data_IF_766257633805
#
_entry.id   IF_766257633805
#
_cell.length_a   1.000
_cell.length_b   1.000
_cell.length_c   1.000
_cell.angle_alpha   90.00
_cell.angle_beta   90.00
_cell.angle_gamma   90.00
#
_symmetry.space_group_name_H-M   'P 1'
#
loop_
_entity.id
_entity.type
_entity.pdbx_description
1 polymer ?
#
# COMPACT_ATOMS: atom_id res chain seq x y z
N UNK A 1 7.39 -22.63 2.12
CA UNK A 1 7.05 -22.10 3.60
C UNK A 1 7.33 -21.39 4.37
N UNK A 2 7.41 -19.98 3.90
CA UNK A 2 7.92 -19.00 3.97
C UNK A 2 6.57 -17.93 4.09
N UNK A 3 5.56 -18.46 3.33
CA UNK A 3 4.71 -17.45 3.03
C UNK A 3 3.99 -17.50 4.22
N UNK A 4 4.32 -16.48 5.33
CA UNK A 4 3.88 -15.45 6.20
C UNK A 4 3.21 -14.10 5.25
N UNK A 5 1.54 -14.05 5.58
CA UNK A 5 0.66 -13.46 4.86
C UNK A 5 1.56 -11.84 6.03
N UNK A 6 2.60 -11.49 4.50
CA UNK A 6 3.46 -10.64 4.65
C UNK A 6 2.46 -8.97 5.16
N UNK A 7 1.70 -8.32 5.97
CA UNK A 7 1.56 -7.24 6.36
C UNK A 7 3.01 -6.14 6.37
N UNK A 8 2.81 -5.09 5.57
CA UNK A 8 3.74 -4.11 5.89
C UNK A 8 2.79 -2.71 6.52
N UNK A 9 3.08 -2.28 7.91
CA UNK A 9 3.00 -0.84 8.36
C UNK A 9 3.61 0.32 7.25
N UNK A 10 2.67 1.19 6.76
CA UNK A 10 3.21 2.34 6.33
C UNK A 10 3.39 3.37 6.81
N UNK A 11 4.82 3.89 6.73
CA UNK A 11 6.00 4.68 7.33
C UNK A 11 6.17 6.02 6.14
N UNK A 12 5.82 7.25 6.95
CA UNK A 12 6.07 8.76 6.47
C UNK A 12 6.89 9.33 7.55
N UNK A 13 8.22 9.04 7.28
CA UNK A 13 9.07 10.23 8.17
C UNK A 13 9.57 11.20 7.46
N UNK A 14 9.52 11.98 6.70
CA UNK A 14 9.62 13.34 6.37
C UNK A 14 10.82 13.56 5.19
N UNK A 15 11.53 12.37 5.44
CA UNK A 15 13.09 11.80 5.16
C UNK A 15 13.29 11.51 3.71
N UNK A 16 12.35 10.50 3.18
CA UNK A 16 11.95 10.46 1.99
C UNK A 16 10.55 9.86 1.35
N UNK A 17 10.55 8.78 0.07
CA UNK A 17 9.09 8.09 -0.32
C UNK A 17 8.57 7.50 0.90
N UNK A 18 7.61 6.49 0.32
CA UNK A 18 6.63 5.89 1.26
C UNK A 18 7.56 4.63 1.30
N UNK A 19 7.80 4.21 2.53
CA UNK A 19 8.46 2.71 2.94
C UNK A 19 7.75 1.71 3.59
N UNK A 20 7.92 0.71 3.79
CA UNK A 20 7.31 -0.26 4.57
C UNK A 20 7.83 -0.92 6.33
N UNK A 21 7.45 -0.91 7.30
CA UNK A 21 8.09 -1.68 8.55
C UNK A 21 6.96 -2.56 8.90
N UNK A 22 7.49 -3.42 9.62
CA UNK A 22 6.72 -4.65 10.25
C UNK A 22 5.64 -4.35 11.20
N UNK A 23 4.73 -5.04 10.86
CA UNK A 23 3.32 -4.88 11.75
C UNK A 23 3.31 -5.94 12.63
N UNK A 24 4.38 -6.85 12.86
CA UNK A 24 4.59 -7.73 14.22
C UNK A 24 6.32 -8.45 14.44
N UNK A 25 6.37 -8.19 15.56
CA UNK A 25 7.81 -8.65 15.96
C UNK A 25 7.49 -10.44 16.24
N UNK A 26 8.45 -11.23 15.88
CA UNK A 26 8.63 -12.97 15.98
C UNK A 26 8.89 -13.04 17.48
N UNK A 27 8.01 -13.68 18.02
CA UNK A 27 8.03 -14.33 19.70
C UNK A 27 8.83 -15.36 19.78
N UNK A 28 9.41 -15.91 18.29
CA UNK A 28 10.29 -17.28 18.72
C UNK A 28 10.10 -17.39 17.21
N UNK A 29 10.76 -18.91 17.01
CA UNK A 29 11.66 -19.60 16.12
C UNK A 29 10.59 -19.77 15.09
N UNK A 30 8.99 -20.80 15.54
CA UNK A 30 8.66 -21.52 15.16
C UNK A 30 7.26 -20.36 14.59
N UNK A 31 6.63 -21.03 13.33
CA UNK A 31 5.62 -20.73 12.81
C UNK A 31 4.81 -20.03 13.72
N UNK A 32 4.35 -20.88 14.99
CA UNK A 32 3.03 -20.53 15.91
C UNK A 32 3.59 -19.35 16.10
N UNK A 33 5.20 -19.16 16.80
CA UNK A 33 5.32 -17.92 17.74
C UNK A 33 6.24 -16.89 16.67
N UNK A 34 6.20 -16.76 15.10
CA UNK A 34 6.56 -15.93 14.24
C UNK A 34 5.28 -15.39 13.35
N UNK A 35 4.41 -16.08 13.54
CA UNK A 35 3.07 -15.41 12.95
C UNK A 35 2.04 -13.79 13.62
N UNK A 36 1.92 -13.00 12.73
CA UNK A 36 1.22 -11.77 12.85
C UNK A 36 0.06 -11.95 13.86
N UNK A 37 -0.72 -11.82 14.77
CA UNK A 37 -1.31 -11.68 15.31
C UNK A 37 -2.66 -10.15 15.47
N UNK A 38 -3.68 -10.62 15.48
CA UNK A 38 -4.75 -9.63 15.19
C UNK A 38 -4.28 -8.07 16.28
N UNK A 39 -3.89 -8.79 17.28
CA UNK A 39 -3.54 -7.52 18.21
C UNK A 39 -2.53 -6.68 17.86
N UNK A 40 -1.42 -7.02 16.60
CA UNK A 40 -0.51 -7.02 16.39
C UNK A 40 -0.68 -5.43 15.25
N UNK A 41 -1.78 -5.93 14.37
CA UNK A 41 -2.85 -5.34 13.63
C UNK A 41 -2.82 -4.04 13.73
N UNK A 42 -3.95 -4.20 15.12
CA UNK A 42 -4.86 -3.60 16.07
C UNK A 42 -3.60 -2.39 16.53
N UNK A 43 -2.55 -2.89 17.19
CA UNK A 43 -1.70 -1.51 17.68
C UNK A 43 -0.84 -1.12 15.95
N UNK A 44 -0.74 -1.75 15.29
CA UNK A 44 -0.20 -0.93 14.17
C UNK A 44 -1.10 0.21 13.54
N UNK A 45 -2.30 -0.57 13.36
CA UNK A 45 -3.33 0.71 12.96
C UNK A 45 -3.81 2.32 13.79
N UNK A 46 -2.72 1.91 15.36
CA UNK A 46 -2.67 3.50 16.12
C UNK A 46 -1.88 4.39 15.60
N UNK A 47 -0.84 3.39 14.60
CA UNK A 47 0.18 4.15 14.06
C UNK A 47 0.24 4.79 12.66
N UNK A 48 -0.94 4.69 11.79
CA UNK A 48 -1.01 4.70 10.37
C UNK A 48 -1.67 3.39 9.60
N UNK A 49 -1.28 3.38 8.39
CA UNK A 49 -1.85 2.16 7.47
C UNK A 49 -1.07 0.64 7.53
N UNK A 50 -1.97 -0.52 7.93
CA UNK A 50 -1.81 -1.59 7.31
C UNK A 50 -1.84 -2.11 5.99
N UNK A 51 -0.93 -2.33 5.55
CA UNK A 51 -1.51 -2.94 4.04
C UNK A 51 -0.89 -4.70 3.84
N UNK A 52 -1.59 -5.39 3.73
CA UNK A 52 -1.41 -7.23 3.48
C UNK A 52 -1.30 -7.07 1.80
N UNK A 53 0.18 -7.50 1.18
CA UNK A 53 0.37 -7.58 0.11
C UNK A 53 -0.45 -9.05 -0.31
N UNK A 54 -0.74 -8.94 -1.54
CA UNK A 54 -1.14 -10.08 -2.23
C UNK A 54 -2.41 -11.16 -1.17
N UNK A 55 -3.14 -10.05 -1.09
CA UNK A 55 -4.38 -10.76 -0.01
C UNK A 55 -5.11 -11.34 -0.74
N UNK A 56 -5.28 -11.55 -1.81
CA UNK A 56 -5.78 -12.60 -3.11
C UNK A 56 -5.26 -13.72 -2.95
N UNK A 57 -3.90 -13.54 -2.60
CA UNK A 57 -3.57 -15.60 -2.17
C UNK A 57 -3.78 -15.93 -1.55
N UNK A 58 -4.08 -15.25 -0.09
CA UNK A 58 -4.04 -15.66 1.24
C UNK A 58 -5.59 -16.18 1.70
N UNK A 59 -6.55 -15.33 1.10
CA UNK A 59 -7.95 -15.60 1.88
C UNK A 59 -8.93 -15.78 0.60
N UNK A 60 -9.06 -17.09 0.91
CA UNK A 60 -10.50 -17.98 -0.40
C UNK A 60 -11.18 -16.43 -0.62
N UNK A 61 -12.06 -15.96 -0.08
CA UNK A 61 -13.32 -15.38 -0.72
C UNK A 61 -12.54 -13.67 -1.59
N UNK A 62 -10.95 -13.50 -1.26
CA UNK A 62 -10.28 -12.14 -1.83
C UNK A 62 -9.89 -12.83 -3.43
N UNK A 63 -9.48 -14.06 -3.04
CA UNK A 63 -9.76 -15.06 -4.56
C UNK A 63 -10.16 -14.92 -5.55
N UNK A 64 -11.73 -15.42 -5.17
CA UNK A 64 -12.73 -15.12 -6.41
C UNK A 64 -12.73 -13.68 -7.20
N UNK A 65 -11.97 -12.34 -6.25
CA UNK A 65 -12.22 -11.36 -7.27
C UNK A 65 -10.98 -11.50 -8.60
N UNK A 66 -9.60 -11.92 -7.58
CA UNK A 66 -8.26 -11.55 -8.99
C UNK A 66 -8.60 -13.28 -9.96
N UNK A 67 -9.47 -14.26 -9.68
CA UNK A 67 -10.11 -14.87 -10.87
C UNK A 67 -11.21 -14.55 -11.83
N UNK A 68 -11.92 -13.48 -11.19
CA UNK A 68 -12.71 -12.61 -11.95
C UNK A 68 -12.27 -11.63 -12.99
N UNK A 69 -10.95 -10.99 -11.92
CA UNK A 69 -10.11 -10.36 -12.75
C UNK A 69 -9.32 -10.58 -13.77
N UNK A 70 -8.71 -11.74 -14.26
CA UNK A 70 -7.81 -12.61 -14.55
C UNK A 70 -8.86 -12.52 -15.78
N UNK A 71 -9.84 -13.64 -15.39
CA UNK A 71 -11.11 -13.81 -17.18
C UNK A 71 -11.70 -13.07 -17.48
N UNK A 72 -11.40 -11.24 -16.93
CA UNK A 72 -12.08 -10.48 -17.96
C UNK A 72 -10.98 -9.59 -18.54
N UNK A 73 -10.01 -9.58 -17.99
CA UNK A 73 -8.87 -8.22 -18.52
C UNK A 73 -7.64 -9.23 -19.11
N UNK A 74 -7.63 -10.96 -18.90
CA UNK A 74 -6.53 -11.71 -19.36
C UNK A 74 -5.30 -11.07 -19.28
N UNK A 75 -4.96 -10.81 -17.55
CA UNK A 75 -3.68 -10.29 -17.10
C UNK A 75 -3.45 -10.60 -15.63
N UNK A 76 -2.25 -10.88 -15.55
CA UNK A 76 -2.00 -11.22 -14.18
C UNK A 76 -2.42 -9.99 -13.08
N UNK A 77 -3.15 -10.00 -12.19
CA UNK A 77 -3.52 -9.44 -10.99
C UNK A 77 -2.97 -9.68 -10.25
N UNK A 78 -2.75 -8.56 -8.91
CA UNK A 78 -2.23 -8.98 -7.52
C UNK A 78 -3.48 -7.77 -6.58
N UNK A 79 -4.13 -7.96 -5.61
CA UNK A 79 -4.77 -7.53 -4.48
C UNK A 79 -4.20 -7.28 -3.56
N UNK A 80 -3.96 -5.70 -2.93
CA UNK A 80 -3.36 -5.77 -1.95
C UNK A 80 -4.75 -5.59 -1.07
N UNK A 81 -4.96 -5.12 0.28
CA UNK A 81 -5.75 -4.85 1.39
C UNK A 81 -5.17 -3.59 2.45
N UNK A 82 -6.24 -2.77 2.22
CA UNK A 82 -5.46 -1.54 3.23
C UNK A 82 -6.39 -1.07 4.30
N UNK A 83 -5.63 -1.17 5.26
CA UNK A 83 -6.45 -0.73 6.59
C UNK A 83 -6.04 0.75 7.20
N UNK A 84 -6.51 1.69 7.08
CA UNK A 84 -6.11 2.80 7.96
C UNK A 84 -6.91 3.45 9.27
N UNK A 85 -6.12 3.60 10.11
CA UNK A 85 -6.61 3.69 11.31
C UNK A 85 -7.36 4.99 11.27
N UNK A 86 -8.55 5.44 12.01
CA UNK A 86 -9.08 6.10 12.44
C UNK A 86 -8.48 7.55 12.75
N UNK A 87 -8.86 8.60 12.10
CA UNK A 87 -7.84 9.97 12.62
C UNK A 87 -6.53 9.99 12.12
N UNK A 88 -6.28 8.92 10.98
CA UNK A 88 -5.17 9.19 10.00
C UNK A 88 -4.80 10.38 9.53
N UNK A 89 -4.65 11.19 9.21
CA UNK A 89 -4.38 12.32 8.30
C UNK A 89 -3.88 12.11 6.58
N UNK A 90 -3.11 11.39 6.97
CA UNK A 90 -1.86 10.87 5.43
C UNK A 90 -2.15 9.41 6.02
N UNK A 91 -2.42 7.94 4.81
CA UNK A 91 -2.36 6.91 4.72
C UNK A 91 -1.55 6.54 4.54
N UNK A 92 -1.02 7.39 3.13
CA UNK A 92 0.46 7.00 2.30
C UNK A 92 0.70 8.58 1.79
N UNK A 93 1.93 8.95 1.64
CA UNK A 93 2.67 10.11 0.87
C UNK A 93 2.18 10.31 -0.59
N UNK A 94 2.04 11.12 -0.81
CA UNK A 94 2.00 11.10 -2.69
C UNK A 94 2.97 9.90 -3.80
N UNK A 95 2.77 9.06 -4.07
CA UNK A 95 3.75 8.21 -4.93
C UNK A 95 3.01 7.73 -6.18
N UNK A 96 3.50 7.15 -7.50
CA UNK A 96 2.82 6.66 -7.67
C UNK A 96 3.28 5.24 -8.04
N UNK A 97 2.84 4.23 -8.75
CA UNK A 97 2.47 2.92 -8.82
C UNK A 97 2.85 2.60 -10.25
N UNK A 98 3.76 1.43 -10.62
CA UNK A 98 3.89 0.93 -11.74
C UNK A 98 2.92 -0.16 -12.54
N UNK A 99 2.00 0.05 -11.85
CA UNK A 99 0.62 -1.06 -12.03
C UNK A 99 -0.65 -0.14 -12.32
N UNK A 100 -1.39 -0.39 -13.24
CA UNK A 100 -2.79 0.03 -13.05
C UNK A 100 -3.56 -0.39 -12.24
N UNK A 101 -4.10 0.30 -11.35
CA UNK A 101 -5.06 0.01 -10.37
C UNK A 101 -6.31 0.39 -10.00
N UNK A 102 -7.02 -0.80 -9.72
CA UNK A 102 -8.75 -0.17 -9.43
C UNK A 102 -8.67 -0.82 -7.77
N UNK A 103 -9.50 0.81 -7.14
CA UNK A 103 -9.29 0.71 -6.16
C UNK A 103 -10.65 0.34 -5.37
N UNK A 104 -10.90 -0.58 -4.49
CA UNK A 104 -12.36 -0.97 -4.10
C UNK A 104 -12.67 -0.43 -2.80
N UNK A 105 -13.81 0.31 -2.39
CA UNK A 105 -13.78 1.19 -0.71
C UNK A 105 -14.65 -0.10 -0.01
N UNK A 106 -14.39 -1.10 0.92
CA UNK A 106 -15.10 -1.85 1.16
C UNK A 106 -15.77 -1.31 2.24
N UNK A 107 -15.31 -0.70 3.58
CA UNK A 107 -15.77 -0.20 4.35
C UNK A 107 -15.14 1.25 4.74
N UNK A 108 -16.01 2.20 5.29
CA UNK A 108 -15.61 3.43 5.97
C UNK A 108 -15.69 4.55 5.08
N UNK A 109 -14.58 5.16 4.71
CA UNK A 109 -14.30 6.62 4.23
C UNK A 109 -12.91 6.86 3.94
N UNK A 110 -12.52 7.45 2.78
CA UNK A 110 -10.76 7.79 2.33
C UNK A 110 -11.20 8.69 1.45
N UNK A 111 -10.85 9.71 1.77
CA UNK A 111 -10.53 10.99 0.66
C UNK A 111 -9.29 10.84 -0.07
N UNK A 112 -9.48 10.98 -0.85
CA UNK A 112 -8.63 10.44 -2.09
C UNK A 112 -8.27 11.91 -3.14
N UNK A 113 -6.97 12.00 -3.30
CA UNK A 113 -7.03 13.27 -4.09
C UNK A 113 -5.82 12.76 -5.35
N UNK A 114 -6.38 12.34 -6.49
CA UNK A 114 -5.52 12.08 -8.14
C UNK A 114 -4.79 12.99 -8.71
N UNK A 115 -4.23 13.01 -8.95
CA UNK A 115 -3.21 14.11 -9.96
C UNK A 115 -2.64 13.25 -11.32
N UNK A 116 -2.51 14.39 -12.25
CA UNK A 116 -1.80 13.59 -13.23
C UNK A 116 0.10 13.24 -12.76
N UNK A 117 0.39 12.77 -13.73
CA UNK A 117 1.86 11.81 -13.07
C UNK A 117 2.73 13.47 -13.60
N UNK A 118 3.87 13.31 -12.70
CA UNK A 118 4.69 14.41 -12.14
C UNK A 118 5.44 14.59 -13.42
N UNK A 119 6.04 15.73 -14.31
CA UNK A 119 6.93 16.02 -15.06
C UNK A 119 8.33 15.15 -14.89
N UNK A 120 9.16 14.43 -16.06
CA UNK A 120 10.21 13.15 -15.64
C UNK A 120 11.47 14.04 -15.79
N UNK A 121 11.14 15.68 -16.38
CA UNK A 121 12.28 16.69 -15.75
C UNK A 121 12.31 17.34 -14.60
N UNK A 122 11.46 16.89 -13.71
CA UNK A 122 11.40 16.90 -12.00
C UNK A 122 12.53 16.40 -11.40
N UNK A 123 12.80 15.16 -11.87
CA UNK A 123 13.42 14.08 -10.99
C UNK A 123 13.55 13.17 -12.27
N UNK A 124 15.36 13.59 -12.87
CA UNK A 124 15.26 13.26 -14.04
C UNK A 124 16.15 11.59 -13.46
N UNK A 125 16.52 11.60 -12.12
CA UNK A 125 16.77 9.83 -11.67
C UNK A 125 16.30 9.42 -11.40
N UNK A 126 14.64 9.77 -10.69
CA UNK A 126 13.50 9.03 -9.89
C UNK A 126 12.88 7.89 -11.17
N UNK A 127 12.44 6.81 -10.80
CA UNK A 127 11.84 6.05 -11.53
C UNK A 127 10.36 6.76 -12.26
N UNK A 128 10.24 7.29 -13.41
CA UNK A 128 9.29 7.86 -13.43
C UNK A 128 7.75 7.09 -13.58
N UNK A 129 7.50 5.73 -13.42
CA UNK A 129 6.35 4.71 -12.98
C UNK A 129 6.51 4.74 -11.62
N UNK A 130 7.23 5.12 -11.08
CA UNK A 130 7.66 4.69 -9.25
C UNK A 130 8.26 6.02 -8.55
N UNK A 131 7.72 7.20 -8.56
CA UNK A 131 7.68 8.26 -7.83
C UNK A 131 7.56 8.49 -6.67
N UNK A 132 7.59 9.21 -5.75
CA UNK A 132 7.14 9.15 -4.14
C UNK A 132 7.44 7.99 -3.32
N UNK A 133 8.38 7.08 -3.99
CA UNK A 133 8.97 5.72 -3.13
C UNK A 133 10.23 5.68 -3.24
N UNK A 134 10.41 4.84 -1.49
CA UNK A 134 12.29 5.12 -1.46
C UNK A 134 12.65 6.00 -1.03
N UNK A 135 13.96 6.33 -1.78
CA UNK A 135 14.75 7.46 -1.41
C UNK A 135 13.87 8.97 -2.57
N UNK A 136 13.44 8.44 -3.38
CA UNK A 136 12.56 9.90 -4.06
C UNK A 136 11.28 9.87 -3.42
N UNK A 137 11.33 11.68 -2.75
CA UNK A 137 10.77 12.08 -2.26
C UNK A 137 9.67 12.90 -2.96
N UNK A 138 8.24 12.91 -2.72
CA UNK A 138 7.32 13.61 -3.64
C UNK A 138 6.55 13.99 -2.97
N UNK A 139 6.37 15.24 -2.73
CA UNK A 139 5.52 16.17 -2.11
C UNK A 139 4.08 16.52 -3.30
N UNK A 140 2.63 17.44 -2.57
CA UNK A 140 1.82 17.84 -3.03
C UNK A 140 2.35 19.50 -3.89
N UNK A 141 3.06 19.94 -3.50
CA UNK A 141 3.89 21.17 -4.30
C UNK A 141 4.17 21.01 -5.74
N UNK A 142 4.89 19.59 -5.71
CA UNK A 142 5.48 18.98 -6.90
C UNK A 142 4.19 18.93 -8.26
N UNK A 143 3.12 18.61 -7.47
CA UNK A 143 2.09 17.88 -8.31
C UNK A 143 1.60 19.59 -9.41
N UNK A 144 2.01 19.97 -10.49
CA UNK A 144 1.53 21.38 -10.87
C UNK A 144 0.14 21.45 -11.17
N UNK A 145 -1.38 20.64 -10.81
CA UNK A 145 -2.31 20.82 -11.16
C UNK A 145 -3.18 20.26 -10.28
N UNK A 146 -4.34 21.14 -10.06
CA UNK A 146 -5.42 20.49 -9.36
C UNK A 146 -5.72 18.70 -9.11
N UNK A 147 -6.05 17.93 -8.16
CA UNK A 147 -6.52 16.81 -8.42
C UNK A 147 -7.63 16.75 -9.16
N UNK A 148 -7.40 15.72 -10.48
CA UNK A 148 -8.45 14.88 -10.97
C UNK A 148 -9.51 14.65 -10.33
N UNK A 149 -9.65 14.05 -9.64
CA UNK A 149 -10.72 13.37 -8.35
C UNK A 149 -10.43 14.45 -6.99
#
# INVERSE_FOLDING_TARGET
DKDFLDAGRGISDGIGGWKMGAVSVPRGNSFEDAKMRYVDVEASLSKGTVVFNSAGSNFDKLSAICLAALDVFDLPNCLNLYLTGVGTATSAPPHTDKQDVMVIQTRGRKHWRVFSPPPVAASPFADPLARGKAADRLEVDDLQHPPLL
#
